data_IF_741036144179
#
_entry.id   IF_741036144179
#
_cell.length_a   1.000
_cell.length_b   1.000
_cell.length_c   1.000
_cell.angle_alpha   90.00
_cell.angle_beta   90.00
_cell.angle_gamma   90.00
#
_symmetry.space_group_name_H-M   'P 1'
#
loop_
_entity.id
_entity.type
_entity.pdbx_description
1 polymer ?
#
# COMPACT_ATOMS: atom_id res chain seq x y z
N UNK A 1 -14.64 10.03 -6.02
CA UNK A 1 -14.92 8.92 -5.86
C UNK A 1 -14.95 9.18 -4.13
N UNK A 2 -15.99 8.29 -3.84
CA UNK A 2 -16.31 8.26 -2.06
C UNK A 2 -16.26 6.81 -1.75
N UNK A 3 -15.20 6.03 -1.04
CA UNK A 3 -15.53 4.91 -0.62
C UNK A 3 -15.86 4.28 0.61
N UNK A 4 -16.76 4.03 0.71
CA UNK A 4 -17.34 3.14 1.62
C UNK A 4 -16.96 2.20 2.60
N UNK A 5 -17.15 1.50 3.90
CA UNK A 5 -17.12 0.48 4.50
C UNK A 5 -18.35 0.19 5.27
N UNK A 6 -19.15 -0.46 4.65
CA UNK A 6 -20.72 -0.97 5.04
C UNK A 6 -19.88 -2.41 6.25
N UNK A 7 -20.58 -1.83 7.13
CA UNK A 7 -20.57 -2.80 8.60
C UNK A 7 -22.21 -2.81 9.41
N UNK A 8 -23.06 -3.14 8.33
CA UNK A 8 -24.27 -2.99 8.41
C UNK A 8 -24.82 -4.33 8.77
N UNK A 9 -24.92 -4.95 10.41
CA UNK A 9 -26.28 -6.14 10.40
C UNK A 9 -27.76 -5.57 10.26
N UNK A 10 -28.06 -4.81 9.30
CA UNK A 10 -29.31 -4.41 9.46
C UNK A 10 -29.23 -3.72 7.11
N UNK A 11 -30.26 -4.52 6.60
CA UNK A 11 -30.08 -4.36 5.33
C UNK A 11 -30.79 -2.95 4.93
N UNK A 12 -31.88 -2.51 6.18
CA UNK A 12 -32.97 -1.26 5.80
C UNK A 12 -31.95 0.06 6.17
N UNK A 13 -31.06 0.16 6.50
CA UNK A 13 -30.21 1.67 6.56
C UNK A 13 -30.18 2.28 5.71
N UNK A 14 -30.96 2.93 4.84
CA UNK A 14 -30.79 3.82 3.76
C UNK A 14 -29.89 5.05 4.62
N UNK A 15 -29.07 5.69 3.36
CA UNK A 15 -28.04 6.90 3.90
C UNK A 15 -28.59 8.12 3.74
N UNK A 16 -29.05 8.77 4.60
CA UNK A 16 -29.44 10.02 4.46
C UNK A 16 -28.25 11.07 3.66
N UNK A 17 -28.82 11.63 2.60
CA UNK A 17 -28.46 12.16 1.48
C UNK A 17 -28.28 13.80 2.23
N UNK A 18 -27.00 14.37 2.33
CA UNK A 18 -27.08 15.85 2.62
C UNK A 18 -27.90 16.65 2.00
N UNK A 19 -28.63 17.59 1.96
CA UNK A 19 -29.72 18.45 1.76
C UNK A 19 -28.79 19.51 1.38
N UNK A 20 -27.66 20.44 0.47
CA UNK A 20 -27.90 21.45 0.30
C UNK A 20 -26.45 21.91 -0.60
N UNK A 21 -26.87 22.43 -1.93
CA UNK A 21 -25.86 23.39 -2.61
C UNK A 21 -25.32 22.14 -3.90
N UNK A 22 -25.86 22.66 -5.15
CA UNK A 22 -24.87 21.89 -6.05
C UNK A 22 -24.15 21.27 -6.53
N UNK A 23 -23.88 19.71 -5.83
CA UNK A 23 -22.90 18.87 -5.98
C UNK A 23 -23.14 18.03 -6.92
N UNK A 24 -22.12 18.12 -7.83
CA UNK A 24 -22.28 16.82 -8.33
C UNK A 24 -21.81 15.46 -7.69
N UNK A 25 -22.93 14.77 -7.83
CA UNK A 25 -22.75 13.29 -7.29
C UNK A 25 -21.52 12.64 -7.35
N UNK A 26 -21.45 12.26 -6.05
CA UNK A 26 -19.68 11.64 -6.15
C UNK A 26 -20.09 10.13 -6.78
N UNK A 27 -19.46 9.90 -7.01
CA UNK A 27 -18.93 8.24 -6.82
C UNK A 27 -18.65 7.40 -5.91
N UNK A 28 -19.55 6.75 -5.66
CA UNK A 28 -19.65 5.64 -4.29
C UNK A 28 -19.36 4.00 -4.30
N UNK A 29 -18.08 3.52 -3.50
CA UNK A 29 -17.98 1.98 -4.20
C UNK A 29 -17.56 1.92 -2.53
N UNK A 30 -18.41 0.29 -2.45
CA UNK A 30 -18.37 -0.34 -0.96
C UNK A 30 -17.48 -1.51 -0.92
N UNK A 31 -16.85 -1.65 0.19
CA UNK A 31 -15.67 -2.46 0.27
C UNK A 31 -15.63 -2.72 1.76
N UNK A 32 -15.09 -3.84 2.07
CA UNK A 32 -15.25 -4.74 3.24
C UNK A 32 -14.39 -3.93 4.13
N UNK A 33 -12.53 -3.76 3.50
CA UNK A 33 -11.92 -2.92 3.74
C UNK A 33 -11.37 -2.15 2.74
N UNK A 34 -11.01 -0.70 2.71
CA UNK A 34 -10.51 -0.13 2.63
C UNK A 34 -8.85 0.22 3.26
N UNK A 35 -7.45 0.41 1.97
CA UNK A 35 -6.31 0.30 2.04
C UNK A 35 -5.87 1.97 1.94
N UNK A 36 -5.75 2.51 2.63
CA UNK A 36 -4.67 3.75 1.84
C UNK A 36 -2.75 3.47 2.15
N UNK A 37 -2.73 4.06 0.75
CA UNK A 37 -1.05 3.73 0.33
C UNK A 37 -0.65 2.42 -0.19
N UNK A 38 -0.18 2.15 -1.27
CA UNK A 38 0.31 1.43 -2.09
C UNK A 38 2.05 1.43 -1.89
N UNK A 39 2.71 1.14 -0.99
CA UNK A 39 3.87 0.96 -0.22
C UNK A 39 4.09 -0.72 0.16
N UNK A 40 5.02 -0.98 1.02
CA UNK A 40 5.34 -2.22 0.95
C UNK A 40 4.34 -2.43 2.40
N UNK A 41 3.83 -1.60 3.54
CA UNK A 41 3.06 -1.82 4.24
C UNK A 41 1.45 -2.61 3.40
N UNK A 42 1.22 -1.36 3.22
CA UNK A 42 -0.58 -1.37 2.95
C UNK A 42 -0.86 -2.46 1.89
N UNK A 43 0.42 -2.95 0.75
CA UNK A 43 0.36 -4.11 -0.11
C UNK A 43 0.88 -5.59 0.65
N UNK A 44 1.44 -5.37 1.74
CA UNK A 44 1.75 -6.79 3.09
C UNK A 44 0.27 -6.63 3.52
N UNK A 45 -0.22 -6.12 3.98
CA UNK A 45 -1.23 -5.91 4.71
C UNK A 45 -3.01 -6.56 3.56
N UNK A 46 -3.09 -6.14 2.63
CA UNK A 46 -4.29 -6.46 1.30
C UNK A 46 -3.84 -8.01 1.10
N UNK A 47 -2.57 -8.41 1.11
CA UNK A 47 -2.19 -10.07 0.58
C UNK A 47 -2.12 -10.32 1.59
N UNK A 48 -2.31 -10.43 2.59
CA UNK A 48 -2.21 -10.56 3.94
C UNK A 48 -3.82 -11.27 4.24
N UNK A 49 -4.49 -10.29 4.33
CA UNK A 49 -5.78 -10.44 4.54
C UNK A 49 -6.38 -10.92 3.40
N UNK A 50 -6.15 -11.16 2.47
CA UNK A 50 -6.63 -11.97 1.16
C UNK A 50 -6.53 -13.42 1.54
N UNK A 51 -5.34 -13.72 1.86
CA UNK A 51 -4.78 -14.88 2.02
C UNK A 51 -5.65 -15.41 3.38
N UNK A 52 -6.03 -14.70 4.25
CA UNK A 52 -6.37 -15.12 5.67
C UNK A 52 -7.66 -15.26 5.64
N UNK A 53 -8.47 -14.95 4.85
CA UNK A 53 -9.94 -14.19 4.18
C UNK A 53 -9.95 -15.77 3.23
N UNK A 54 -9.23 -16.43 2.29
CA UNK A 54 -8.86 -17.63 1.49
C UNK A 54 -9.02 -18.79 2.29
N UNK A 55 -8.22 -18.62 2.98
CA UNK A 55 -7.92 -19.76 4.28
C UNK A 55 -9.25 -20.23 5.10
N UNK A 56 -9.60 -18.66 5.07
CA UNK A 56 -11.01 -19.42 6.53
C UNK A 56 -12.10 -19.09 5.16
N UNK A 57 -12.34 -19.68 3.89
CA UNK A 57 -13.26 -19.74 3.23
C UNK A 57 -14.28 -18.68 3.24
N UNK A 58 -13.50 -17.20 3.69
CA UNK A 58 -14.66 -16.06 3.21
C UNK A 58 -13.84 -15.12 2.07
N UNK A 59 -15.02 -14.42 1.31
CA UNK A 59 -15.38 -13.94 0.41
C UNK A 59 -15.28 -12.61 1.53
N UNK A 60 -13.55 -11.39 0.88
CA UNK A 60 -13.54 -10.64 1.80
C UNK A 60 -13.13 -9.54 0.47
N UNK A 61 -13.80 -8.32 0.30
CA UNK A 61 -13.80 -7.19 -0.57
C UNK A 61 -12.54 -6.70 -0.18
N UNK A 62 -11.77 -6.31 -0.68
CA UNK A 62 -10.36 -5.70 -0.35
C UNK A 62 -9.87 -4.13 -1.09
N UNK A 63 -9.93 -3.19 -0.86
CA UNK A 63 -9.64 -2.32 -1.81
C UNK A 63 -8.58 -1.25 -1.55
N UNK A 64 -7.45 -0.99 -2.60
CA UNK A 64 -6.39 -0.11 -1.78
C UNK A 64 -6.16 1.33 -2.64
N UNK A 65 -5.93 2.32 -2.75
CA UNK A 65 -5.97 3.05 -3.04
C UNK A 65 -4.48 3.96 -2.59
N UNK A 66 -4.03 4.74 -3.89
CA UNK A 66 -2.71 5.07 -4.13
C UNK A 66 -2.39 6.54 -4.72
N UNK A 67 -2.05 7.25 -4.06
CA UNK A 67 -2.23 8.65 -4.99
C UNK A 67 -1.26 9.05 -6.48
N UNK A 68 -0.08 8.30 -5.97
CA UNK A 68 0.52 8.27 -7.17
C UNK A 68 -0.11 7.34 -8.62
N UNK A 69 0.81 7.91 -9.92
CA UNK A 69 -0.48 7.33 -11.07
C UNK A 69 0.04 5.99 -11.10
N UNK A 70 0.58 5.28 -10.56
CA UNK A 70 0.97 3.83 -10.32
C UNK A 70 1.14 3.41 -9.04
N UNK A 71 1.54 2.27 -8.78
CA UNK A 71 2.01 1.36 -7.57
C UNK A 71 3.35 1.99 -7.17
N UNK A 72 3.87 2.62 -6.65
CA UNK A 72 6.13 2.94 -6.79
C UNK A 72 5.86 3.72 -7.41
N UNK A 73 5.11 5.13 -7.63
CA UNK A 73 6.02 6.10 -8.54
C UNK A 73 6.23 6.98 -7.78
N UNK A 74 6.22 7.46 -6.46
CA UNK A 74 6.51 8.20 -5.71
C UNK A 74 8.06 8.03 -4.75
N UNK A 75 8.24 6.27 -4.94
CA UNK A 75 9.34 5.72 -4.88
C UNK A 75 10.61 6.54 -4.58
N UNK A 76 10.99 6.54 -4.55
CA UNK A 76 12.70 7.82 -4.91
C UNK A 76 13.88 6.83 -5.01
N UNK A 77 13.82 6.20 -3.96
CA UNK A 77 15.29 5.49 -3.45
C UNK A 77 14.99 3.85 -3.28
N UNK A 78 16.18 3.24 -3.62
CA UNK A 78 16.08 1.65 -3.28
C UNK A 78 16.49 1.84 -1.78
N UNK A 79 16.24 0.31 -1.35
CA UNK A 79 16.54 0.20 -0.19
C UNK A 79 17.60 -1.41 -0.09
N UNK A 80 17.65 -1.92 0.76
CA UNK A 80 17.95 -3.05 1.53
C UNK A 80 17.11 -3.96 2.41
N UNK A 81 17.26 -4.94 1.84
CA UNK A 81 15.24 -5.69 2.23
C UNK A 81 16.15 -7.09 3.01
N UNK A 82 15.74 -7.01 4.47
CA UNK A 82 15.96 -8.26 4.78
C UNK A 82 14.65 -9.06 4.68
N UNK A 83 14.67 -10.32 4.00
CA UNK A 83 13.93 -11.17 3.60
C UNK A 83 12.95 -11.80 4.15
N UNK A 84 13.23 -12.10 5.93
CA UNK A 84 12.18 -12.21 6.62
C UNK A 84 11.05 -12.28 6.73
N UNK A 85 10.44 -10.99 6.37
CA UNK A 85 8.90 -10.54 6.04
C UNK A 85 8.55 -11.09 4.87
N UNK A 86 9.58 -11.05 3.85
CA UNK A 86 8.76 -11.67 2.24
C UNK A 86 8.61 -13.20 2.47
N UNK A 87 9.63 -13.95 2.81
CA UNK A 87 9.55 -15.45 3.38
C UNK A 87 8.41 -16.12 4.14
N UNK A 88 8.02 -15.50 4.71
CA UNK A 88 6.78 -15.52 5.96
C UNK A 88 5.27 -15.08 4.77
N UNK A 89 5.17 -14.01 4.16
CA UNK A 89 4.33 -13.74 3.43
C UNK A 89 3.98 -14.35 2.49
N UNK A 90 4.88 -14.51 1.42
CA UNK A 90 5.11 -14.99 0.06
C UNK A 90 6.39 -16.43 0.24
N UNK A 91 6.40 -17.21 0.61
CA UNK A 91 7.33 -18.19 0.83
C UNK A 91 7.75 -18.76 -0.72
N UNK A 92 7.24 -18.18 -2.00
CA UNK A 92 8.21 -18.83 -3.23
C UNK A 92 7.99 -17.45 -4.60
N UNK A 93 8.41 -16.42 -3.48
CA UNK A 93 8.77 -15.41 -4.01
C UNK A 93 9.84 -15.62 -5.26
N UNK A 94 10.56 -16.08 -4.87
CA UNK A 94 11.25 -16.09 -6.07
C UNK A 94 10.87 -17.22 -6.96
N UNK A 95 10.13 -18.03 -7.11
CA UNK A 95 9.97 -18.77 -8.10
C UNK A 95 8.57 -17.61 -8.81
N UNK A 96 7.91 -16.84 -8.16
CA UNK A 96 7.22 -15.70 -8.58
C UNK A 96 8.03 -14.57 -9.09
N UNK A 97 9.20 -14.48 -8.96
CA UNK A 97 9.75 -13.51 -10.10
C UNK A 97 10.05 -12.08 -9.08
N UNK A 98 10.10 -11.96 -8.00
CA UNK A 98 10.64 -10.98 -6.92
C UNK A 98 11.90 -10.33 -7.14
N UNK A 99 11.57 -9.21 -7.64
CA UNK A 99 13.19 -8.07 -8.25
C UNK A 99 14.03 -7.92 -6.52
N UNK A 100 14.97 -9.29 -6.54
CA UNK A 100 15.60 -9.47 -5.61
C UNK A 100 17.16 -9.74 -5.94
N UNK A 101 17.00 -9.23 -6.87
CA UNK A 101 18.39 -9.93 -7.71
C UNK A 101 19.64 -9.55 -7.28
N UNK A 102 20.08 -8.75 -6.22
CA UNK A 102 21.59 -8.06 -6.24
C UNK A 102 21.63 -8.40 -4.36
N UNK A 103 21.69 -9.41 -4.23
CA UNK A 103 22.58 -10.11 -2.81
C UNK A 103 23.67 -9.34 -1.90
N UNK A 104 23.33 -8.71 -0.86
CA UNK A 104 24.54 -8.10 -0.10
C UNK A 104 25.65 -8.80 -0.15
N UNK A 105 27.10 -8.42 -0.62
CA UNK A 105 27.97 -9.13 -0.34
C UNK A 105 28.74 -8.19 0.63
N UNK A 106 28.99 -7.19 0.64
CA UNK A 106 29.83 -6.57 1.86
C UNK A 106 29.10 -5.49 2.02
N UNK A 107 29.73 -4.86 3.64
CA UNK A 107 29.43 -3.53 4.03
C UNK A 107 30.57 -2.88 4.58
N UNK A 108 30.59 -1.39 3.96
CA UNK A 108 31.47 -0.10 4.20
C UNK A 108 30.96 0.78 5.25
N UNK A 109 31.68 0.94 6.19
CA UNK A 109 31.09 1.67 7.46
C UNK A 109 32.71 3.13 7.01
N UNK A 110 32.25 4.38 6.76
CA UNK A 110 32.88 4.76 6.35
C UNK A 110 33.17 6.52 7.19
N UNK A 111 33.67 7.09 7.50
CA UNK A 111 33.89 8.32 8.17
C UNK A 111 34.44 9.18 6.82
N UNK A 112 33.60 10.26 6.36
CA UNK A 112 34.01 11.11 5.46
C UNK A 112 34.43 12.66 5.67
N UNK A 113 35.22 13.14 5.57
CA UNK A 113 36.28 14.21 5.36
C UNK A 113 36.13 14.83 4.03
N UNK A 114 36.61 16.37 4.36
CA UNK A 114 36.29 16.53 3.07
C UNK A 114 37.58 16.56 1.92
N UNK A 115 38.50 15.88 2.49
CA UNK A 115 39.58 15.74 1.37
C UNK A 115 39.87 13.96 1.65
N UNK A 116 39.33 12.92 2.07
CA UNK A 116 39.14 11.71 2.39
C UNK A 116 37.87 10.94 2.77
N UNK A 117 38.43 9.76 2.96
CA UNK A 117 37.36 8.52 3.57
C UNK A 117 38.62 7.96 4.96
N UNK A 118 38.05 7.78 5.86
CA UNK A 118 38.27 6.84 6.45
C UNK A 118 37.74 5.07 7.11
N UNK A 119 38.17 3.90 6.77
CA UNK A 119 36.74 2.80 6.90
C UNK A 119 36.92 2.52 8.60
N UNK A 120 35.35 2.71 8.74
CA UNK A 120 35.77 2.12 10.48
C UNK A 120 35.17 0.75 10.42
N UNK A 121 34.99 0.07 11.66
CA UNK A 121 34.62 -1.38 11.88
C UNK A 121 32.95 -1.36 11.62
N UNK A 122 32.01 -1.58 11.16
CA UNK A 122 30.81 -1.89 10.64
C UNK A 122 30.17 -2.31 11.57
N UNK A 123 28.97 -1.18 12.42
CA UNK A 123 28.41 -2.11 14.00
C UNK A 123 27.46 -3.21 13.27
N UNK A 124 27.52 -4.11 14.53
CA UNK A 124 26.65 -5.67 14.04
C UNK A 124 25.45 -5.45 13.78
N UNK A 125 24.60 -4.27 14.54
CA UNK A 125 23.49 -3.61 14.01
C UNK A 125 22.98 -3.68 12.18
N UNK A 126 24.27 -2.62 11.87
CA UNK A 126 24.41 -2.49 10.53
C UNK A 126 25.25 -3.58 9.40
N UNK A 127 25.25 -4.73 9.95
CA UNK A 127 25.44 -5.80 9.11
C UNK A 127 24.46 -6.25 7.88
N UNK A 128 24.58 -6.29 6.38
CA UNK A 128 23.56 -6.58 5.85
C UNK A 128 23.89 -7.81 5.00
N UNK A 129 24.50 -8.66 5.74
CA UNK A 129 24.87 -10.27 5.00
C UNK A 129 23.64 -10.82 5.09
N UNK A 130 23.39 -11.46 3.76
CA UNK A 130 22.15 -12.37 3.54
C UNK A 130 20.70 -11.32 3.48
N UNK A 131 21.03 -10.17 3.53
CA UNK A 131 19.81 -9.03 2.61
C UNK A 131 19.94 -9.00 1.18
N UNK A 132 19.31 -8.06 0.65
CA UNK A 132 18.98 -7.59 -1.02
C UNK A 132 19.30 -6.40 -0.99
N UNK A 133 19.74 -5.41 -2.05
CA UNK A 133 19.96 -3.87 -2.29
C UNK A 133 18.39 -4.71 -3.59
N UNK A 134 17.61 -3.85 -3.12
CA UNK A 134 16.60 -3.27 -4.20
C UNK A 134 16.23 -1.96 -4.73
N UNK A 135 15.54 -2.06 -6.02
CA UNK A 135 14.76 -0.63 -6.45
C UNK A 135 13.02 -0.92 -5.65
N UNK A 136 12.53 -0.32 -4.35
CA UNK A 136 11.53 -0.29 -3.38
C UNK A 136 10.46 0.05 -4.23
N UNK A 137 10.76 0.67 -5.41
CA UNK A 137 9.47 1.27 -6.33
C UNK A 137 9.15 -0.23 -7.11
N UNK A 138 10.14 -0.87 -7.71
CA UNK A 138 9.87 -1.91 -8.48
C UNK A 138 9.49 -3.35 -8.06
N UNK A 139 9.79 -3.53 -6.24
CA UNK A 139 9.40 -4.20 -5.38
C UNK A 139 8.00 -3.82 -4.98
N UNK A 140 7.72 -2.30 -5.16
CA UNK A 140 6.07 -2.38 -4.64
C UNK A 140 5.28 -2.51 -5.47
N UNK A 141 5.49 -2.33 -7.11
CA UNK A 141 4.78 -2.77 -8.35
C UNK A 141 4.82 -4.37 -8.52
N UNK A 142 5.64 -5.62 -7.91
CA UNK A 142 5.58 -6.69 -7.93
C UNK A 142 4.41 -7.27 -6.85
N UNK A 143 4.75 -6.36 -5.60
CA UNK A 143 4.01 -6.83 -4.67
C UNK A 143 2.14 -6.29 -5.03
N UNK A 144 1.97 -5.01 -5.64
CA UNK A 144 0.78 -4.69 -5.95
C UNK A 144 0.46 -6.11 -7.03
N UNK A 145 0.94 -6.63 -8.25
CA UNK A 145 0.88 -7.91 -9.10
C UNK A 145 0.42 -8.80 -8.08
N UNK A 146 1.08 -8.96 -6.96
CA UNK A 146 0.85 -10.00 -6.30
C UNK A 146 -0.85 -9.79 -5.43
N UNK A 147 -0.78 -8.89 -5.06
CA UNK A 147 -1.92 -8.31 -4.56
C UNK A 147 -2.74 -8.43 -5.48
N UNK A 148 -3.23 -7.74 -6.40
CA UNK A 148 -4.37 -8.09 -7.69
C UNK A 148 -4.42 -9.78 -8.13
N UNK A 149 -3.42 -10.21 -8.06
CA UNK A 149 -3.67 -11.58 -8.22
C UNK A 149 -4.84 -12.68 -7.24
N UNK A 150 -4.39 -12.25 -5.99
CA UNK A 150 -5.45 -12.36 -5.12
C UNK A 150 -6.44 -11.97 -4.80
N UNK A 151 -7.16 -10.47 -5.66
CA UNK A 151 -8.51 -10.30 -5.98
C UNK A 151 -8.36 -9.06 -4.97
N UNK A 152 -7.15 -8.38 -4.88
CA UNK A 152 -7.54 -6.85 -4.53
C UNK A 152 -7.39 -6.11 -5.60
N UNK A 153 -8.41 -5.20 -5.84
CA UNK A 153 -8.54 -4.06 -6.09
C UNK A 153 -7.60 -2.80 -6.05
N UNK A 154 -6.72 -2.54 -6.75
CA UNK A 154 -6.06 -0.63 -6.92
C UNK A 154 -6.25 -0.14 -7.36
N UNK A 155 -6.38 1.29 -6.76
CA UNK A 155 -6.94 2.18 -7.49
C UNK A 155 -5.90 2.95 -7.08
N UNK A 156 -4.93 3.18 -8.42
CA UNK A 156 -3.74 4.30 -8.67
C UNK A 156 -4.63 5.77 -9.08
N UNK A 157 -3.96 6.53 -8.88
CA UNK A 157 -4.02 8.20 -8.56
C UNK A 157 -4.88 8.85 -7.60
N UNK A 158 -5.70 7.70 -7.23
CA UNK A 158 -6.69 8.45 -6.32
C UNK A 158 -5.83 8.55 -4.52
N UNK A 159 -5.57 9.63 -4.38
CA UNK A 159 -5.70 10.33 -2.60
C UNK A 159 -6.49 10.16 -1.86
N UNK A 160 -6.32 9.75 -1.07
CA UNK A 160 -7.84 10.02 0.26
C UNK A 160 -7.01 11.57 0.71
N UNK A 161 -8.25 11.84 0.78
CA UNK A 161 -8.79 13.50 1.25
C UNK A 161 -9.09 13.64 2.14
N UNK A 162 -10.28 12.59 2.81
CA UNK A 162 -10.90 13.22 3.99
C UNK A 162 -11.27 11.41 4.32
N UNK A 163 -11.51 11.34 5.94
CA UNK A 163 -12.03 10.26 6.80
C UNK A 163 -13.40 10.61 7.05
N UNK A 164 -14.26 9.75 6.53
CA UNK A 164 -15.86 9.36 6.68
C UNK A 164 -15.95 8.91 8.24
N UNK A 165 -16.62 9.67 8.98
CA UNK A 165 -17.33 9.26 10.10
C UNK A 165 -19.24 8.62 9.88
N UNK A 166 -19.32 7.99 10.79
CA UNK A 166 -20.78 7.61 11.36
C UNK A 166 -21.13 8.28 12.37
N UNK A 167 -22.68 8.89 12.55
CA UNK A 167 -23.22 9.50 13.31
C UNK A 167 -22.70 9.26 14.98
N UNK A 168 -21.98 7.83 15.51
CA UNK A 168 -21.19 7.54 16.55
C UNK A 168 -20.08 7.68 16.27
N UNK A 169 -19.35 8.50 15.30
CA UNK A 169 -18.36 8.73 15.39
C UNK A 169 -17.23 7.55 15.12
N UNK A 170 -17.42 6.43 14.40
CA UNK A 170 -16.73 5.71 13.70
C UNK A 170 -16.55 5.78 12.28
N UNK A 171 -15.06 5.53 12.04
CA UNK A 171 -14.27 5.60 10.58
C UNK A 171 -15.61 4.75 10.04
N UNK A 172 -15.82 5.50 8.71
CA UNK A 172 -16.89 4.86 7.69
C UNK A 172 -16.01 4.82 6.44
N UNK A 173 -15.51 5.17 5.75
CA UNK A 173 -14.96 5.49 5.06
C UNK A 173 -13.84 6.26 5.01
N UNK A 174 -13.44 6.65 3.81
CA UNK A 174 -12.45 7.78 3.21
C UNK A 174 -13.41 8.44 1.86
N UNK A 175 -13.21 9.94 1.61
CA UNK A 175 -13.37 10.54 0.46
C UNK A 175 -12.30 11.04 -0.52
N UNK A 176 -11.47 10.62 -1.61
CA UNK A 176 -10.61 11.35 -2.44
C UNK A 176 -10.90 12.20 -3.29
N UNK A 177 -9.47 13.11 -3.31
CA UNK A 177 -10.04 14.15 -3.72
C UNK A 177 -10.93 14.33 -4.90
N UNK A 178 -11.22 15.71 -5.46
CA UNK A 178 -11.75 15.42 -6.78
C UNK A 178 -10.85 15.60 -7.90
N UNK A 179 -11.21 14.97 -9.13
CA UNK A 179 -10.40 14.55 -9.91
C UNK A 179 -11.45 15.12 -11.51
N UNK A 180 -10.69 15.47 -11.91
CA UNK A 180 -11.17 16.14 -13.43
C UNK A 180 -12.00 17.21 -13.38
N UNK A 181 -11.76 18.16 -12.49
CA UNK A 181 -11.95 19.24 -12.31
C UNK A 181 -11.10 19.86 -13.38
N UNK A 182 -11.28 21.07 -14.24
CA UNK A 182 -10.48 21.76 -14.82
C UNK A 182 -9.91 23.47 -14.15
N UNK A 183 -9.09 24.17 -14.32
CA UNK A 183 -8.77 25.11 -13.66
C UNK A 183 -10.23 26.56 -13.77
N UNK A 184 -11.10 25.93 -14.46
CA UNK A 184 -12.48 26.88 -14.53
C UNK A 184 -13.58 26.48 -13.75
N UNK A 185 -13.42 25.58 -13.25
CA UNK A 185 -14.21 24.64 -12.06
C UNK A 185 -15.22 23.75 -12.61
#
# INVERSE_FOLDING_TARGET
LTIYRVWSNNPDQKMPMSEGGGIMERESMEFDVVIVGGGPSGLSAAIRLKQLAHEAGRDLEVCLIEKGSEVGAHILSGAVLEPRSLNELLPDWKERGAPLDTPVTSDKFMYLTQSGAIRLPTPPQMNNHGNYIISLGNFCRWLGEQAEALGVEIYPGFAAAEVLYDDSGAVRGVATGDMGIGKDG
#
